data_IF_693890366069
#
_entry.id   IF_693890366069
#
_cell.length_a   1.000
_cell.length_b   1.000
_cell.length_c   1.000
_cell.angle_alpha   90.00
_cell.angle_beta   90.00
_cell.angle_gamma   90.00
#
_symmetry.space_group_name_H-M   'P 1'
#
loop_
_entity.id
_entity.type
_entity.pdbx_description
1 polymer ?
#
# COMPACT_ATOMS: atom_id res chain seq x y z
N UNK A 1 -13.16 -16.63 -20.23
CA UNK A 1 -11.99 -15.94 -19.86
C UNK A 1 -11.58 -15.39 -18.46
N UNK A 2 -10.36 -16.23 -17.73
CA UNK A 2 -9.43 -16.14 -16.93
C UNK A 2 -9.11 -14.66 -16.54
N UNK A 3 -10.02 -13.92 -15.42
CA UNK A 3 -10.27 -12.60 -15.23
C UNK A 3 -8.31 -12.60 -13.96
N UNK A 4 -7.47 -12.86 -14.94
CA UNK A 4 -6.31 -12.84 -13.91
C UNK A 4 -5.76 -11.90 -12.60
N UNK A 5 -6.79 -11.11 -12.02
CA UNK A 5 -6.52 -10.09 -11.40
C UNK A 5 -7.92 -9.26 -11.37
N UNK A 6 -7.84 -8.50 -10.64
CA UNK A 6 -9.16 -7.38 -10.38
C UNK A 6 -8.68 -6.36 -9.61
N UNK A 7 -9.38 -5.23 -9.14
CA UNK A 7 -9.37 -4.32 -8.40
C UNK A 7 -10.24 -4.66 -7.36
N UNK A 8 -10.30 -5.45 -6.45
CA UNK A 8 -11.05 -5.41 -4.91
C UNK A 8 -11.28 -4.24 -4.25
N UNK A 9 -12.97 -4.35 -4.10
CA UNK A 9 -13.16 -3.19 -2.89
C UNK A 9 -12.13 -3.35 -2.02
N UNK A 10 -12.21 -2.71 -0.80
CA UNK A 10 -11.87 -2.40 0.77
C UNK A 10 -12.27 -3.92 1.26
N UNK A 11 -11.58 -4.65 2.12
CA UNK A 11 -11.65 -5.39 2.67
C UNK A 11 -11.30 -5.61 3.76
N UNK A 12 -12.07 -5.29 5.28
CA UNK A 12 -11.48 -5.03 6.70
C UNK A 12 -10.49 -6.51 7.10
N UNK A 13 -10.75 -7.71 6.27
CA UNK A 13 -10.20 -8.94 6.56
C UNK A 13 -8.50 -8.68 6.02
N UNK A 14 -8.19 -7.78 5.41
CA UNK A 14 -6.86 -7.55 5.10
C UNK A 14 -6.33 -7.16 6.27
N UNK A 15 -6.69 -6.37 7.38
CA UNK A 15 -5.76 -6.46 8.74
C UNK A 15 -5.41 -7.56 9.27
N UNK A 16 -6.38 -8.52 9.23
CA UNK A 16 -6.33 -10.00 9.86
C UNK A 16 -5.30 -10.52 9.32
N UNK A 17 -5.12 -10.61 8.00
CA UNK A 17 -4.21 -11.38 7.24
C UNK A 17 -2.84 -10.31 7.34
N UNK A 18 -2.92 -9.55 7.62
CA UNK A 18 -1.73 -8.73 7.92
C UNK A 18 -1.17 -9.06 8.93
N UNK A 19 -1.46 -9.25 10.26
CA UNK A 19 -1.60 -9.22 11.79
C UNK A 19 -1.24 -10.82 11.14
N UNK A 20 -1.63 -12.07 10.83
CA UNK A 20 -1.33 -13.48 10.88
C UNK A 20 -0.06 -13.20 10.20
N UNK A 21 0.38 -13.06 9.08
CA UNK A 21 1.62 -12.65 8.58
C UNK A 21 2.47 -12.38 9.12
N UNK A 22 2.24 -11.08 9.97
CA UNK A 22 3.45 -9.96 11.03
C UNK A 22 3.70 -11.14 11.76
N UNK A 23 3.23 -11.75 12.21
CA UNK A 23 2.85 -12.34 13.70
C UNK A 23 4.27 -13.51 13.03
N UNK A 24 4.09 -14.21 12.48
CA UNK A 24 4.29 -15.11 12.21
C UNK A 24 6.24 -14.62 11.75
N UNK A 25 6.64 -13.28 11.24
CA UNK A 25 7.55 -12.52 10.43
C UNK A 25 8.09 -12.29 11.80
N UNK A 26 7.36 -11.80 12.93
CA UNK A 26 7.65 -11.39 14.13
C UNK A 26 8.41 -12.66 14.98
N UNK A 27 7.99 -13.62 15.26
CA UNK A 27 8.23 -15.04 15.65
C UNK A 27 9.34 -15.66 15.20
N UNK A 28 9.32 -15.67 13.70
CA UNK A 28 10.87 -15.70 12.98
C UNK A 28 12.14 -14.97 13.21
N UNK A 29 12.03 -13.32 13.23
CA UNK A 29 13.37 -12.34 12.98
C UNK A 29 13.48 -11.90 14.57
N UNK A 30 12.41 -11.62 15.80
CA UNK A 30 12.57 -11.57 17.35
C UNK A 30 12.66 -10.21 16.46
N UNK A 31 13.87 -9.70 17.26
CA UNK A 31 13.96 -8.34 17.89
C UNK A 31 15.27 -7.48 16.35
N UNK A 32 15.36 -8.22 14.89
CA UNK A 32 15.61 -8.43 14.03
C UNK A 32 14.94 -7.44 13.17
N UNK A 33 13.56 -7.73 13.43
CA UNK A 33 12.41 -6.64 12.78
C UNK A 33 12.66 -5.48 13.86
N UNK A 34 13.24 -4.84 13.73
CA UNK A 34 12.79 -3.20 14.19
C UNK A 34 11.25 -3.15 14.22
N UNK A 35 10.60 -2.86 13.34
CA UNK A 35 9.17 -2.69 13.30
C UNK A 35 8.38 -3.45 11.66
N UNK A 36 7.35 -3.79 11.65
CA UNK A 36 6.54 -4.67 10.96
C UNK A 36 4.86 -4.06 10.73
N UNK A 37 4.85 -3.03 9.61
CA UNK A 37 4.26 -2.40 9.08
C UNK A 37 3.18 -2.97 8.47
N UNK A 38 1.63 -2.80 7.99
CA UNK A 38 0.86 -3.16 7.12
C UNK A 38 1.08 -1.74 5.95
N UNK A 39 1.59 -2.07 4.86
CA UNK A 39 1.77 -1.16 3.61
C UNK A 39 0.92 -1.54 2.16
N UNK A 40 0.93 -0.67 1.73
CA UNK A 40 0.45 -0.38 0.09
C UNK A 40 -1.40 -0.37 0.33
N UNK A 41 -1.77 -0.47 -1.03
CA UNK A 41 -3.64 -0.17 -1.17
C UNK A 41 -4.33 -0.82 0.59
N UNK A 42 -3.78 -1.90 0.84
CA UNK A 42 -4.40 -2.56 1.35
C UNK A 42 -4.72 -2.22 3.17
N UNK A 43 -3.79 -1.42 3.53
CA UNK A 43 -3.51 -0.91 4.83
C UNK A 43 -3.97 0.66 4.60
N UNK A 44 -4.97 0.99 3.83
CA UNK A 44 -5.68 1.95 4.10
C UNK A 44 -7.07 1.74 3.97
N UNK A 45 -7.94 2.30 4.73
CA UNK A 45 -9.37 2.07 5.34
C UNK A 45 -10.55 2.64 4.19
N UNK A 46 -11.03 2.01 3.29
CA UNK A 46 -11.66 2.49 1.91
C UNK A 46 -11.01 2.54 0.79
N UNK A 47 -9.27 1.89 0.91
CA UNK A 47 -9.18 2.34 -0.53
C UNK A 47 -9.00 1.15 -1.48
N UNK A 48 -9.74 0.25 -2.31
CA UNK A 48 -9.96 -0.54 -3.13
C UNK A 48 -8.25 -0.98 -3.85
N UNK A 49 -8.17 -2.02 -3.46
CA UNK A 49 -6.38 -2.60 -4.10
C UNK A 49 -6.71 -3.85 -5.19
N UNK A 50 -5.50 -3.89 -6.08
CA UNK A 50 -5.57 -4.57 -6.64
C UNK A 50 -5.32 -6.42 -5.79
N UNK A 51 -5.74 -7.13 -6.09
CA UNK A 51 -5.93 -8.51 -5.81
C UNK A 51 -5.82 -9.47 -7.09
N UNK A 52 -5.26 -11.08 -6.37
CA UNK A 52 -5.29 -12.04 -7.74
C UNK A 52 -6.53 -12.70 -7.65
N UNK A 53 -6.75 -13.46 -8.42
CA UNK A 53 -7.90 -14.59 -8.18
C UNK A 53 -7.88 -15.16 -6.61
N UNK A 54 -9.05 -15.10 -6.28
CA UNK A 54 -9.28 -16.60 -4.79
C UNK A 54 -8.75 -17.56 -5.15
N UNK A 55 -7.97 -17.46 -4.11
CA UNK A 55 -7.31 -19.51 -3.98
C UNK A 55 -5.79 -18.67 -4.19
N UNK A 56 -5.28 -18.20 -4.80
CA UNK A 56 -3.42 -17.83 -4.60
C UNK A 56 -3.80 -16.34 -3.84
N UNK A 57 -3.31 -16.55 -2.60
CA UNK A 57 -2.82 -15.38 -1.75
C UNK A 57 -1.25 -15.41 -2.04
N UNK A 58 -1.22 -13.93 -2.31
CA UNK A 58 0.07 -13.80 -2.35
C UNK A 58 0.28 -12.46 -1.43
N UNK A 59 1.72 -12.63 -0.56
CA UNK A 59 1.72 -11.55 0.13
C UNK A 59 2.94 -11.13 -0.44
N UNK A 60 3.21 -9.74 -0.25
CA UNK A 60 4.22 -8.94 -0.67
C UNK A 60 5.40 -8.38 0.73
N UNK A 61 6.70 -9.05 0.84
CA UNK A 61 7.00 -8.54 1.93
C UNK A 61 8.25 -7.96 1.58
N UNK A 62 8.22 -6.90 1.74
CA UNK A 62 9.54 -5.65 1.63
C UNK A 62 10.32 -5.63 2.63
N UNK A 63 11.40 -5.29 2.72
CA UNK A 63 12.55 -5.75 4.13
C UNK A 63 13.30 -4.56 3.40
N UNK A 64 13.72 -3.64 4.64
CA UNK A 64 14.20 -2.28 4.99
C UNK A 64 14.85 -1.98 5.76
N UNK A 65 16.27 -1.16 5.46
CA UNK A 65 16.84 -0.38 6.99
C UNK A 65 15.96 0.58 6.93
N UNK A 66 15.76 0.40 8.75
CA UNK A 66 15.26 1.55 9.52
C UNK A 66 16.12 2.79 9.39
N UNK A 67 15.60 3.72 9.18
CA UNK A 67 15.49 5.21 8.39
C UNK A 67 15.58 5.48 7.29
N UNK A 68 15.84 4.44 6.57
CA UNK A 68 16.41 4.59 4.73
C UNK A 68 15.14 5.27 4.23
N UNK A 69 15.63 6.04 3.25
CA UNK A 69 14.89 6.73 2.61
C UNK A 69 13.51 5.67 1.68
N UNK A 70 13.70 4.44 1.46
CA UNK A 70 12.71 3.55 0.58
C UNK A 70 12.08 3.39 1.88
N UNK A 71 11.91 2.86 3.06
CA UNK A 71 11.10 2.74 4.52
C UNK A 71 10.15 4.29 4.96
N UNK A 72 11.09 5.25 5.22
CA UNK A 72 9.89 6.15 4.88
C UNK A 72 9.19 7.08 3.93
N UNK A 73 9.45 6.53 2.72
CA UNK A 73 8.79 6.66 1.13
C UNK A 73 7.45 6.32 1.67
N UNK A 74 7.93 4.97 1.89
CA UNK A 74 6.49 4.22 1.83
C UNK A 74 5.34 4.20 2.84
N UNK A 75 5.99 4.11 4.50
CA UNK A 75 4.88 4.66 5.34
C UNK A 75 4.77 6.36 5.37
N UNK A 76 5.00 7.21 4.85
CA UNK A 76 4.64 8.60 4.65
C UNK A 76 3.84 8.10 3.66
N UNK A 77 3.86 7.63 2.28
CA UNK A 77 3.12 7.54 1.08
C UNK A 77 1.43 7.21 1.70
N UNK A 78 1.25 6.41 2.91
CA UNK A 78 0.61 5.02 3.48
C UNK A 78 -0.30 6.39 4.48
N UNK A 79 0.80 6.88 5.32
CA UNK A 79 0.13 7.77 6.64
C UNK A 79 -0.97 9.02 5.64
N UNK A 80 0.06 9.70 4.34
CA UNK A 80 -0.59 10.88 3.69
C UNK A 80 -2.01 10.27 3.39
N UNK A 81 -2.14 8.99 2.50
CA UNK A 81 -3.10 8.73 2.13
C UNK A 81 -4.86 7.83 3.41
N UNK A 82 -4.06 7.65 4.48
CA UNK A 82 -5.03 7.46 5.54
C UNK A 82 -5.69 8.96 6.37
N UNK A 83 -5.00 9.97 5.84
CA UNK A 83 -5.38 11.60 6.87
C UNK A 83 -5.80 12.25 5.13
N UNK A 84 -5.85 11.62 3.82
CA UNK A 84 -6.07 12.67 2.72
C UNK A 84 -7.13 11.71 1.96
N UNK A 85 -8.56 12.07 2.27
CA UNK A 85 -9.44 11.18 1.92
C UNK A 85 -9.81 11.44 0.21
N UNK A 86 -9.25 12.81 -0.10
CA UNK A 86 -9.21 13.28 -1.44
C UNK A 86 -8.72 12.61 -2.58
N UNK A 87 -7.69 12.51 -2.01
CA UNK A 87 -6.17 11.90 -3.39
C UNK A 87 -6.27 10.08 -2.58
N UNK A 88 -6.78 9.63 -1.74
CA UNK A 88 -6.91 8.24 -1.30
C UNK A 88 -8.41 7.91 -2.51
N UNK A 89 -9.54 8.92 -2.86
CA UNK A 89 -10.14 8.44 -4.04
C UNK A 89 -9.66 8.98 -5.01
N UNK A 90 -9.32 9.65 -5.10
CA UNK A 90 -8.60 9.96 -6.57
C UNK A 90 -7.76 8.85 -6.94
N UNK A 91 -6.59 8.23 -6.41
CA UNK A 91 -5.71 6.90 -6.48
C UNK A 91 -6.55 5.85 -6.59
N UNK A 92 -7.82 5.81 -6.20
CA UNK A 92 -8.66 4.72 -6.64
C UNK A 92 -9.02 4.98 -7.82
N UNK A 93 -9.68 6.03 -7.86
CA UNK A 93 -10.32 6.18 -9.68
C UNK A 93 -8.68 5.86 -10.61
N UNK A 94 -7.87 6.38 -10.12
CA UNK A 94 -7.13 6.46 -11.02
C UNK A 94 -6.53 4.70 -11.33
N UNK A 95 -6.57 4.04 -10.68
CA UNK A 95 -6.76 2.60 -10.36
C UNK A 95 -7.47 2.01 -11.13
N UNK A 96 -8.83 2.29 -11.00
CA UNK A 96 -10.45 1.57 -12.10
C UNK A 96 -10.10 2.07 -13.01
N UNK A 97 -9.84 3.20 -13.66
CA UNK A 97 -9.22 4.07 -15.39
C UNK A 97 -8.71 2.97 -15.68
N UNK A 98 -7.58 2.93 -15.06
CA UNK A 98 -6.13 1.97 -15.61
C UNK A 98 -6.34 0.52 -15.94
N UNK A 99 -7.50 0.11 -15.15
CA UNK A 99 -7.56 -1.04 -15.15
C UNK A 99 -8.57 -1.14 -16.19
N UNK A 100 -9.72 -0.83 -16.46
CA UNK A 100 -10.48 -0.25 -17.35
C UNK A 100 -9.90 0.14 -19.16
N UNK A 101 -8.31 0.29 -19.04
CA UNK A 101 -7.70 0.62 -19.98
C UNK A 101 -6.51 -0.57 -20.21
N UNK A 102 -6.36 -1.45 -19.37
CA UNK A 102 -5.24 -2.38 -19.50
C UNK A 102 -5.36 -3.57 -18.89
N UNK A 103 -6.89 -3.71 -19.20
CA UNK A 103 -7.10 -5.10 -18.12
C UNK A 103 -6.34 -6.16 -18.47
N UNK A 104 -5.62 -6.40 -19.80
CA UNK A 104 -4.98 -7.13 -20.32
C UNK A 104 -3.28 -7.61 -20.37
N UNK A 105 -3.19 -5.77 -19.83
CA UNK A 105 -1.96 -5.34 -20.20
C UNK A 105 -1.42 -4.95 -18.57
N UNK A 106 -1.12 -5.90 -17.75
CA UNK A 106 -0.92 -5.85 -16.25
C UNK A 106 0.63 -5.00 -16.01
N UNK A 107 1.47 -5.26 -17.29
CA UNK A 107 2.59 -3.88 -17.03
C UNK A 107 2.27 -2.10 -17.58
N UNK A 108 1.04 -1.89 -18.22
CA UNK A 108 0.92 -0.72 -18.63
C UNK A 108 0.12 -0.64 -17.50
N UNK A 109 -0.46 -1.27 -16.73
CA UNK A 109 -1.51 -0.85 -15.65
C UNK A 109 -0.91 -0.34 -14.15
N UNK A 110 0.74 -0.88 -14.15
CA UNK A 110 2.10 -0.74 -13.06
C UNK A 110 2.64 0.32 -13.55
N UNK A 111 2.71 0.67 -14.58
CA UNK A 111 3.35 1.72 -15.68
C UNK A 111 2.45 3.19 -15.75
N UNK A 112 1.58 2.85 -15.54
CA UNK A 112 0.12 4.16 -15.56
C UNK A 112 -0.04 4.69 -14.44
N UNK A 113 0.18 4.06 -13.70
CA UNK A 113 0.05 4.83 -12.23
C UNK A 113 1.21 5.41 -11.51
N UNK A 114 2.13 5.24 -12.08
CA UNK A 114 3.40 6.57 -11.80
C UNK A 114 3.13 7.75 -11.56
N UNK A 115 2.18 8.72 -13.07
CA UNK A 115 2.10 10.07 -12.74
C UNK A 115 1.27 9.85 -11.22
N UNK A 116 0.15 9.80 -10.61
CA UNK A 116 -0.44 10.03 -9.74
C UNK A 116 0.08 9.99 -8.25
N UNK A 117 1.16 8.45 -8.63
CA UNK A 117 2.01 8.09 -7.38
C UNK A 117 3.07 9.25 -7.16
N UNK A 118 3.69 9.80 -8.16
CA UNK A 118 4.59 10.53 -7.68
C UNK A 118 3.57 11.99 -7.38
N UNK A 119 2.63 12.60 -7.61
CA UNK A 119 2.13 14.03 -7.29
C UNK A 119 1.45 13.26 -6.09
N UNK A 120 1.02 12.36 -5.55
CA UNK A 120 0.42 11.72 -4.29
C UNK A 120 2.16 12.23 -3.08
N UNK A 121 3.18 11.16 -3.84
CA UNK A 121 4.28 11.93 -2.96
C UNK A 121 4.70 12.96 -2.79
N UNK A 122 4.60 13.57 -3.31
CA UNK A 122 4.93 15.26 -3.97
C UNK A 122 4.15 15.94 -2.74
N UNK A 123 2.83 15.75 -2.53
CA UNK A 123 2.09 16.49 -1.77
C UNK A 123 2.31 15.58 -0.18
N UNK A 124 2.27 14.75 0.07
CA UNK A 124 3.14 13.67 1.19
C UNK A 124 4.51 14.52 1.53
N UNK A 125 5.11 14.56 0.81
CA UNK A 125 6.53 15.18 1.48
C UNK A 125 6.10 16.84 1.94
N UNK A 126 5.14 17.78 0.81
CA UNK A 126 4.98 18.87 1.77
C UNK A 126 4.33 19.08 2.82
N UNK A 127 2.89 17.82 3.03
CA UNK A 127 2.28 17.79 4.08
C UNK A 127 3.25 17.10 5.53
N UNK A 128 4.61 16.00 4.66
CA UNK A 128 4.95 15.81 6.15
C UNK A 128 5.94 16.89 6.60
N UNK A 129 6.62 17.95 6.02
CA UNK A 129 6.88 19.50 6.93
C UNK A 129 6.22 20.19 7.48
N UNK A 130 4.57 20.11 6.88
CA UNK A 130 4.02 21.20 7.76
C UNK A 130 3.78 20.80 9.02
N UNK A 131 3.09 19.37 9.40
CA UNK A 131 2.70 18.61 10.79
C UNK A 131 4.09 18.38 11.31
N UNK A 132 5.42 18.09 10.82
CA UNK A 132 6.59 17.46 11.50
C UNK A 132 6.51 16.18 11.23
N UNK A 133 6.31 15.19 10.24
CA UNK A 133 5.70 13.75 10.05
C UNK A 133 6.80 12.95 10.57
N UNK A 134 6.66 11.94 11.23
CA UNK A 134 7.75 11.42 11.55
C UNK A 134 7.04 9.87 11.31
N UNK A 135 7.49 8.40 11.09
CA UNK A 135 6.81 7.53 11.18
C UNK A 135 6.52 6.96 12.87
N UNK A 136 4.94 6.91 12.70
CA UNK A 136 4.52 6.31 14.23
C UNK A 136 4.62 5.13 14.25
N UNK A 137 4.28 4.52 15.48
CA UNK A 137 4.03 3.34 16.34
C UNK A 137 3.72 2.22 14.99
N UNK A 138 4.84 0.92 15.07
CA UNK A 138 4.50 0.33 14.19
C UNK A 138 3.05 -0.12 13.97
N UNK A 139 2.25 -0.77 13.00
CA UNK A 139 1.36 -1.56 12.71
C UNK A 139 1.13 -2.93 13.56
N UNK A 140 2.19 -3.77 13.96
CA UNK A 140 2.13 -4.87 14.58
C UNK A 140 3.69 -4.76 15.84
#
# INVERSE_FOLDING_TARGET
MDEQWRIAEYDPEWRNLFLEVGWNIREALGDIADRIDHVGSTSIVGLDAFREIPGHRRTHIHVRQTGSYSEQLTLLFRDYLREHKEDCLRYSAEKHRLMGLYHHERHKYVEGKGPIVWEIIQKAHIWSQEIGWKPDKPDL
#
